data_IF_908185450014
#
_entry.id   IF_908185450014
#
_cell.length_a   1.000
_cell.length_b   1.000
_cell.length_c   1.000
_cell.angle_alpha   90.00
_cell.angle_beta   90.00
_cell.angle_gamma   90.00
#
_symmetry.space_group_name_H-M   'P 1'
#
loop_
_entity.id
_entity.type
_entity.pdbx_description
1 polymer ?
#
# COMPACT_ATOMS: atom_id res chain seq x y z
N UNK A 1 -3.07 -17.62 -3.99
CA UNK A 1 -2.01 -16.26 -4.62
C UNK A 1 -2.34 -15.66 -3.91
N UNK A 2 -2.96 -14.41 -4.20
CA UNK A 2 -3.63 -13.20 -3.04
C UNK A 2 -3.07 -13.40 -1.51
N UNK A 3 -3.86 -14.65 -0.74
CA UNK A 3 -4.13 -15.08 0.36
C UNK A 3 -2.88 -15.10 1.05
N UNK A 4 -1.61 -16.04 -0.09
CA UNK A 4 -0.60 -16.44 0.37
C UNK A 4 0.10 -15.14 0.42
N UNK A 5 0.06 -13.99 -0.22
CA UNK A 5 1.14 -12.70 -0.65
C UNK A 5 0.79 -12.11 0.66
N UNK A 6 -0.64 -11.90 0.99
CA UNK A 6 -0.84 -11.62 2.14
C UNK A 6 -0.29 -12.00 3.56
N UNK A 7 -0.67 -13.16 3.91
CA UNK A 7 0.35 -13.76 5.07
C UNK A 7 1.21 -13.83 5.11
N UNK A 8 2.20 -13.89 3.59
CA UNK A 8 3.60 -13.86 4.42
C UNK A 8 3.91 -12.32 4.30
N UNK A 9 3.58 -11.18 3.65
CA UNK A 9 3.41 -9.64 4.19
C UNK A 9 3.25 -10.07 5.70
N UNK A 10 1.95 -10.07 6.09
CA UNK A 10 2.06 -9.64 7.65
C UNK A 10 2.76 -10.25 8.54
N UNK A 11 3.27 -11.89 8.03
CA UNK A 11 4.30 -12.86 9.21
C UNK A 11 5.62 -12.01 9.11
N UNK A 12 6.03 -11.54 8.18
CA UNK A 12 7.49 -10.88 7.67
C UNK A 12 7.43 -9.81 8.62
N UNK A 13 7.03 -8.55 8.96
CA UNK A 13 6.80 -7.44 9.40
C UNK A 13 5.72 -7.36 10.44
N UNK A 14 5.49 -8.21 11.30
CA UNK A 14 5.28 -8.61 12.69
C UNK A 14 5.90 -10.04 13.44
N UNK A 15 6.48 -10.90 12.74
CA UNK A 15 7.06 -11.85 13.23
C UNK A 15 8.18 -12.02 12.75
N UNK A 16 8.59 -11.17 11.75
CA UNK A 16 10.16 -11.56 11.34
C UNK A 16 10.79 -12.81 10.61
N UNK A 17 11.66 -12.78 10.01
CA UNK A 17 12.77 -13.82 8.99
C UNK A 17 12.45 -15.43 9.53
N UNK A 18 13.10 -14.81 10.90
CA UNK A 18 13.52 -16.49 11.87
C UNK A 18 12.37 -16.55 12.56
N UNK A 19 12.10 -17.93 12.14
CA UNK A 19 10.96 -18.91 13.10
C UNK A 19 11.47 -18.83 14.49
N UNK A 20 12.96 -19.24 14.33
CA UNK A 20 13.27 -19.72 15.87
C UNK A 20 13.76 -18.76 17.24
N UNK A 21 13.10 -17.45 16.49
CA UNK A 21 13.17 -16.40 17.60
C UNK A 21 12.65 -16.31 18.60
N UNK A 22 12.93 -16.25 19.97
CA UNK A 22 11.94 -16.02 20.63
C UNK A 22 10.83 -15.11 20.84
N UNK A 23 9.90 -14.96 21.13
CA UNK A 23 8.70 -14.14 21.05
C UNK A 23 8.93 -13.72 22.41
N UNK A 24 7.94 -12.45 22.31
CA UNK A 24 7.36 -11.59 23.74
C UNK A 24 5.90 -11.16 22.95
N UNK A 25 5.17 -10.96 24.11
CA UNK A 25 3.41 -9.91 24.45
C UNK A 25 4.26 -9.05 23.86
N UNK A 26 3.74 -7.78 22.86
CA UNK A 26 4.01 -6.67 22.33
C UNK A 26 3.20 -5.82 23.18
N UNK A 27 2.27 -6.01 23.70
CA UNK A 27 0.95 -5.44 25.11
C UNK A 27 0.10 -4.76 23.68
N UNK A 28 0.19 -5.24 22.78
CA UNK A 28 -0.56 -4.73 21.84
C UNK A 28 -1.67 -5.50 21.47
N UNK A 29 -2.59 -5.33 21.62
CA UNK A 29 -3.76 -6.60 22.08
C UNK A 29 -3.91 -7.24 20.34
N UNK A 30 -4.36 -6.32 19.52
CA UNK A 30 -4.66 -6.24 17.86
C UNK A 30 -2.82 -6.89 17.11
N UNK A 31 -1.83 -6.68 17.89
CA UNK A 31 -0.71 -6.93 17.18
C UNK A 31 -0.13 -8.24 17.80
N UNK A 32 -0.69 -8.73 18.99
CA UNK A 32 -0.01 -9.84 19.68
C UNK A 32 1.70 -9.92 20.07
N UNK A 33 2.17 -11.31 20.21
CA UNK A 33 3.34 -11.44 20.33
C UNK A 33 4.46 -10.85 18.27
N UNK A 34 5.37 -10.46 19.49
CA UNK A 34 6.24 -10.02 18.33
C UNK A 34 7.80 -10.42 19.11
N UNK A 35 8.96 -10.48 18.17
CA UNK A 35 10.61 -11.19 18.18
C UNK A 35 10.65 -10.48 19.62
N UNK A 36 11.72 -11.28 20.72
CA UNK A 36 11.51 -10.88 21.95
C UNK A 36 12.72 -9.19 22.25
N UNK A 37 13.33 -9.17 20.71
CA UNK A 37 14.39 -8.24 20.54
C UNK A 37 13.32 -7.06 20.16
N UNK A 38 12.43 -7.08 19.54
CA UNK A 38 12.21 -5.78 18.83
C UNK A 38 11.43 -5.24 19.91
N UNK A 39 11.15 -3.87 19.29
CA UNK A 39 10.48 -2.70 20.25
C UNK A 39 9.24 -2.15 19.29
N UNK A 40 8.05 -2.28 20.34
CA UNK A 40 7.03 -1.29 19.72
C UNK A 40 6.44 0.09 19.69
N UNK A 41 6.87 0.65 18.83
CA UNK A 41 6.27 2.45 19.36
C UNK A 41 5.33 3.15 18.40
N UNK A 42 4.39 4.19 18.88
CA UNK A 42 3.76 4.81 18.09
C UNK A 42 4.38 5.28 16.74
N UNK A 43 3.63 6.12 16.10
CA UNK A 43 4.06 6.49 14.81
C UNK A 43 4.66 7.80 15.13
N UNK A 44 4.20 8.45 16.15
CA UNK A 44 4.51 9.80 16.71
C UNK A 44 5.84 9.83 17.03
N UNK A 45 6.48 8.71 17.13
CA UNK A 45 8.02 8.41 17.86
C UNK A 45 8.95 8.34 16.64
N UNK A 46 8.37 7.52 15.53
CA UNK A 46 9.36 7.70 14.82
C UNK A 46 9.15 8.35 13.54
N UNK A 47 7.96 9.11 13.47
CA UNK A 47 7.96 10.22 12.45
C UNK A 47 8.15 11.42 12.98
N UNK A 48 9.22 12.15 11.74
CA UNK A 48 9.26 13.79 12.14
C UNK A 48 8.06 14.69 11.61
N UNK A 49 6.89 14.34 10.51
CA UNK A 49 5.86 14.71 10.38
C UNK A 49 4.62 14.00 10.02
N UNK A 50 3.54 14.06 10.62
CA UNK A 50 2.55 13.05 9.91
C UNK A 50 1.26 14.56 9.88
N UNK A 51 0.85 14.69 8.87
CA UNK A 51 0.59 16.36 8.30
C UNK A 51 -0.32 15.47 7.04
N UNK A 52 -1.91 16.16 7.47
CA UNK A 52 -2.67 16.34 6.43
C UNK A 52 -2.23 17.27 5.27
N UNK A 53 -2.57 16.69 4.07
CA UNK A 53 -2.82 17.84 2.45
C UNK A 53 -3.39 19.32 3.36
N UNK A 54 -3.26 20.06 2.15
CA UNK A 54 -3.56 21.25 2.09
C UNK A 54 -5.15 21.49 2.21
N UNK A 55 -5.87 22.29 2.50
CA UNK A 55 -7.30 22.08 2.78
C UNK A 55 -8.11 23.86 3.15
N UNK A 56 -8.87 24.02 3.18
CA UNK A 56 -9.84 25.48 3.13
C UNK A 56 -8.98 25.96 2.04
N UNK A 57 -8.40 27.22 2.12
CA UNK A 57 -8.12 28.22 1.34
C UNK A 57 -6.89 27.97 1.19
N UNK A 58 -6.03 27.11 1.36
CA UNK A 58 -4.79 26.74 0.72
C UNK A 58 -4.88 26.15 -0.63
N UNK A 59 -5.90 25.62 -1.14
CA UNK A 59 -5.86 24.75 -2.57
C UNK A 59 -7.34 24.97 -2.92
N UNK A 60 -8.48 25.22 -3.88
CA UNK A 60 -9.45 25.15 -4.56
C UNK A 60 -9.39 24.52 -5.29
N UNK A 61 -10.42 24.23 -6.09
CA UNK A 61 -10.58 23.45 -7.47
C UNK A 61 -10.66 23.83 -9.07
N UNK A 62 -10.38 25.46 -8.46
CA UNK A 62 -9.41 26.14 -9.74
C UNK A 62 -8.36 26.10 -9.78
N UNK A 63 -7.49 26.11 -8.67
CA UNK A 63 -5.98 25.93 -8.84
C UNK A 63 -5.57 24.82 -9.34
N UNK A 64 -6.49 23.80 -9.83
CA UNK A 64 -5.84 22.65 -10.29
C UNK A 64 -5.82 22.95 -11.85
N UNK A 65 -4.77 22.70 -12.84
CA UNK A 65 -4.26 22.98 -13.81
C UNK A 65 -4.49 21.36 -14.51
N UNK A 66 -4.06 21.17 -15.68
CA UNK A 66 -3.44 20.06 -16.56
C UNK A 66 -1.76 20.08 -16.68
N UNK A 67 -1.01 18.59 -16.81
CA UNK A 67 0.17 18.76 -16.91
C UNK A 67 1.01 19.66 -15.78
N UNK A 68 1.04 20.33 -14.83
CA UNK A 68 2.03 20.55 -13.97
C UNK A 68 1.89 19.83 -13.34
N UNK A 69 2.46 20.14 -11.87
CA UNK A 69 2.87 18.84 -10.54
C UNK A 69 1.92 18.73 -10.06
N UNK A 70 1.88 17.42 -10.43
CA UNK A 70 0.67 16.68 -9.66
C UNK A 70 0.58 16.59 -8.08
N UNK A 71 -1.02 16.31 -7.98
CA UNK A 71 -1.84 16.38 -6.41
C UNK A 71 -2.15 15.44 -5.91
N UNK A 72 -1.26 14.56 -4.93
CA UNK A 72 -1.36 13.10 -4.65
C UNK A 72 -2.95 12.93 -4.05
N UNK A 73 -3.98 12.46 -4.06
CA UNK A 73 -4.66 12.05 -3.66
C UNK A 73 -5.07 11.14 -3.45
N UNK A 74 -6.14 10.62 -2.49
CA UNK A 74 -6.35 8.80 -2.05
C UNK A 74 -6.51 8.18 -3.62
N UNK A 75 -7.35 8.55 -4.51
CA UNK A 75 -7.11 7.92 -5.59
C UNK A 75 -6.18 7.63 -6.69
N UNK A 76 -4.93 8.12 -6.54
CA UNK A 76 -3.88 8.18 -6.94
C UNK A 76 -2.97 7.06 -6.04
N UNK A 77 -3.31 6.59 -4.78
CA UNK A 77 -2.63 5.67 -4.13
C UNK A 77 -3.58 3.97 -4.75
N UNK A 78 -2.84 3.30 -5.50
CA UNK A 78 -3.51 2.18 -6.43
C UNK A 78 -2.02 1.35 -5.82
N UNK A 79 -2.42 -0.02 -5.47
CA UNK A 79 -1.39 -1.18 -4.92
C UNK A 79 -0.42 -1.19 -4.17
N UNK A 80 -0.42 0.19 -3.64
CA UNK A 80 0.93 0.28 -2.85
C UNK A 80 1.82 1.69 -3.64
N UNK A 81 1.37 1.89 -4.75
CA UNK A 81 2.11 2.90 -5.93
C UNK A 81 1.19 4.10 -5.93
N UNK A 82 2.37 5.19 -5.92
CA UNK A 82 1.86 6.78 -6.00
C UNK A 82 1.40 6.49 -8.07
N UNK A 83 0.18 6.60 -8.51
CA UNK A 83 -0.25 6.74 -10.06
C UNK A 83 -0.73 7.98 -10.05
N UNK A 84 -0.03 9.07 -10.78
CA UNK A 84 -0.34 10.32 -10.97
C UNK A 84 -1.86 10.76 -12.15
N UNK A 85 -2.48 11.63 -11.66
CA UNK A 85 -3.52 11.91 -12.38
C UNK A 85 -3.37 13.60 -13.08
N UNK A 86 -2.56 13.47 -13.91
CA UNK A 86 -1.91 14.86 -14.61
C UNK A 86 -2.81 15.67 -14.85
N UNK A 87 -4.89 15.70 -14.57
CA UNK A 87 -5.47 16.51 -14.77
C UNK A 87 -5.98 17.11 -13.81
N UNK A 88 -5.36 16.04 -12.22
CA UNK A 88 -5.04 16.96 -11.23
C UNK A 88 -3.95 16.82 -10.38
N UNK A 89 -3.33 18.29 -11.52
CA UNK A 89 -1.78 19.00 -11.39
C UNK A 89 -2.03 20.56 -10.65
N UNK A 90 -1.27 21.13 -10.27
CA UNK A 90 -1.37 22.36 -10.32
C UNK A 90 -0.04 23.10 -10.62
N UNK A 91 0.17 24.31 -10.29
CA UNK A 91 0.90 25.40 -11.24
C UNK A 91 2.44 25.46 -10.19
N UNK A 92 3.76 25.65 -10.76
CA UNK A 92 4.88 25.55 -9.62
C UNK A 92 4.62 26.55 -8.75
N UNK A 93 4.14 27.78 -8.48
CA UNK A 93 3.81 29.35 -7.96
C UNK A 93 3.20 28.00 -6.76
N UNK A 94 1.78 27.38 -7.13
CA UNK A 94 1.17 27.36 -6.15
C UNK A 94 2.24 26.11 -5.18
N UNK A 95 3.02 25.13 -5.81
CA UNK A 95 3.98 23.97 -5.24
C UNK A 95 4.74 24.80 -4.16
N UNK A 96 5.42 25.99 -4.60
CA UNK A 96 6.41 26.74 -4.05
C UNK A 96 5.26 27.86 -2.49
N UNK A 97 4.11 27.82 -3.36
CA UNK A 97 3.31 28.53 -1.79
C UNK A 97 2.96 27.70 -0.58
N UNK A 98 2.59 26.46 -0.70
CA UNK A 98 2.98 25.05 -0.02
C UNK A 98 3.82 24.17 0.35
N UNK A 99 5.26 24.95 1.10
CA UNK A 99 6.42 24.28 0.87
C UNK A 99 6.45 22.88 1.70
N UNK A 100 5.29 22.77 2.95
CA UNK A 100 5.08 22.02 4.10
C UNK A 100 4.86 20.65 3.18
N UNK A 101 3.68 21.02 2.35
CA UNK A 101 2.70 19.74 1.84
C UNK A 101 3.34 19.17 0.64
N UNK A 102 4.76 19.58 0.07
CA UNK A 102 5.64 19.22 -0.89
C UNK A 102 5.79 17.75 -0.23
N UNK A 103 5.93 16.52 -0.99
CA UNK A 103 6.75 15.22 -0.91
C UNK A 103 8.21 15.28 -0.86
N UNK A 104 8.85 14.61 -0.30
CA UNK A 104 10.04 14.02 -0.12
C UNK A 104 9.96 12.60 -0.89
N UNK A 105 11.48 11.96 -1.23
CA UNK A 105 12.12 10.66 -1.30
C UNK A 105 11.69 10.08 0.37
N UNK A 106 10.91 9.05 0.54
CA UNK A 106 10.84 8.36 1.75
C UNK A 106 9.57 8.73 2.43
N UNK A 107 9.43 9.81 1.89
CA UNK A 107 7.96 10.02 2.51
C UNK A 107 6.83 8.60 2.21
N UNK A 108 6.10 9.11 3.04
CA UNK A 108 4.64 7.76 2.63
C UNK A 108 3.06 8.76 2.83
N UNK A 109 2.81 8.68 1.58
CA UNK A 109 1.90 9.17 1.41
C UNK A 109 0.13 7.86 1.72
N UNK A 110 -0.41 8.49 2.74
CA UNK A 110 -1.60 7.47 3.06
C UNK A 110 -3.20 8.67 3.08
N UNK A 111 -3.87 7.73 2.53
CA UNK A 111 -5.28 8.11 1.98
C UNK A 111 -6.48 8.25 3.30
N UNK A 112 -6.81 9.79 3.60
CA UNK A 112 -7.73 10.39 4.23
C UNK A 112 -9.44 9.24 4.38
N UNK A 113 -9.51 9.16 3.10
CA UNK A 113 -11.32 9.11 2.38
C UNK A 113 -11.16 7.98 1.72
N UNK A 114 -12.52 7.21 1.66
CA UNK A 114 -12.71 5.99 1.00
C UNK A 114 -12.29 4.52 1.72
N UNK A 115 -11.49 4.29 0.68
CA UNK A 115 -10.54 2.60 0.94
C UNK A 115 -9.51 3.17 2.43
N UNK A 116 -9.78 2.86 3.19
CA UNK A 116 -9.07 2.90 4.64
C UNK A 116 -7.62 2.40 4.56
N UNK A 117 -6.15 3.14 4.90
CA UNK A 117 -5.29 2.10 5.04
C UNK A 117 -4.64 2.28 3.58
N UNK A 118 -4.72 2.84 2.33
CA UNK A 118 -4.25 3.08 1.19
C UNK A 118 -3.15 3.89 1.36
N UNK A 119 -2.17 3.36 1.20
CA UNK A 119 -0.47 4.02 1.20
C UNK A 119 0.28 3.80 0.46
N UNK A 120 0.96 4.32 0.15
CA UNK A 120 2.45 4.38 -0.54
C UNK A 120 3.58 4.70 -0.36
N UNK A 121 5.01 4.43 -0.78
CA UNK A 121 6.16 5.69 -0.67
C UNK A 121 6.41 6.19 -1.92
N UNK A 122 6.55 7.66 -1.44
CA UNK A 122 7.44 8.48 -2.25
C UNK A 122 8.40 8.21 -2.87
N UNK A 123 8.90 7.56 -4.14
CA UNK A 123 9.96 7.36 -5.19
C UNK A 123 10.79 8.52 -5.53
N UNK A 124 11.63 8.27 -6.38
CA UNK A 124 12.34 9.79 -7.11
C UNK A 124 11.37 9.98 -7.95
N UNK A 125 10.87 9.23 -8.66
CA UNK A 125 9.85 10.06 -10.01
C UNK A 125 8.49 10.82 -8.92
N UNK A 126 8.21 10.39 -8.27
CA UNK A 126 7.14 11.57 -7.29
C UNK A 126 7.48 12.04 -6.47
N UNK A 127 9.24 12.39 -6.22
CA UNK A 127 9.21 13.64 -5.03
C UNK A 127 8.79 14.85 -5.79
N UNK A 128 8.76 15.57 -5.42
CA UNK A 128 8.72 17.00 -5.92
C UNK A 128 7.04 17.58 -6.07
N UNK A 129 6.53 16.21 -5.77
CA UNK A 129 4.75 16.26 -5.94
C UNK A 129 3.91 16.70 -4.90
N UNK A 130 2.79 16.98 -5.02
CA UNK A 130 2.18 17.97 -3.91
C UNK A 130 0.90 16.92 -2.95
N UNK A 131 1.00 16.81 -1.95
CA UNK A 131 0.31 15.50 -0.66
C UNK A 131 -0.83 16.26 -0.89
N UNK A 132 -2.17 15.86 -1.67
CA UNK A 132 -3.60 16.52 -1.87
C UNK A 132 -4.15 16.25 -0.43
N UNK A 133 -5.57 17.22 -0.67
CA UNK A 133 -6.48 17.68 0.24
C UNK A 133 -6.80 16.29 1.36
N UNK A 134 -6.91 15.03 0.12
CA UNK A 134 -7.89 13.62 0.71
C UNK A 134 -6.59 12.86 1.18
N UNK A 135 -5.19 13.24 1.68
CA UNK A 135 -4.20 12.22 2.00
C UNK A 135 -3.44 13.17 3.08
N UNK A 136 -2.62 12.20 3.65
CA UNK A 136 -1.65 13.08 5.18
C UNK A 136 -0.17 11.87 4.40
N UNK A 137 0.38 13.51 4.59
CA UNK A 137 2.29 12.96 4.53
C UNK A 137 2.53 12.52 6.01
N UNK A 138 3.32 11.19 5.90
CA UNK A 138 3.96 10.48 7.08
C UNK A 138 5.60 11.08 6.40
N UNK A 139 6.42 11.57 7.23
CA UNK A 139 8.17 11.97 6.94
C UNK A 139 8.53 11.18 8.23
N UNK A 140 9.33 9.74 8.12
CA UNK A 140 9.79 9.33 8.97
C UNK A 140 11.52 9.78 9.42
N UNK A 141 11.39 9.98 11.21
CA UNK A 141 13.15 10.43 11.23
C UNK A 141 13.50 9.31 11.40
N UNK A 142 13.32 7.86 11.69
CA UNK A 142 14.07 6.65 11.83
C UNK A 142 13.28 5.58 11.39
N UNK A 143 14.18 4.29 11.27
CA UNK A 143 13.56 3.44 10.91
C UNK A 143 13.33 3.02 8.92
N UNK A 144 13.27 1.98 9.01
CA UNK A 144 13.10 1.72 7.15
C UNK A 144 11.44 2.51 6.60
N UNK A 145 11.63 2.85 5.28
CA UNK A 145 10.39 3.66 5.06
C UNK A 145 9.83 2.27 3.76
N UNK A 146 10.61 1.39 3.60
CA UNK A 146 9.65 0.39 3.12
C UNK A 146 9.05 -0.56 3.73
N UNK A 147 9.68 -0.69 4.79
CA UNK A 147 9.50 -1.54 5.75
C UNK A 147 7.99 -1.32 6.77
N UNK A 148 8.09 0.34 7.00
CA UNK A 148 7.01 1.27 7.36
C UNK A 148 5.37 1.10 6.29
N UNK A 149 5.98 1.30 5.55
CA UNK A 149 4.66 1.81 4.10
C UNK A 149 4.33 0.35 4.31
N UNK A 150 4.58 -1.13 4.54
CA UNK A 150 3.97 -2.07 4.10
C UNK A 150 3.67 -2.84 5.43
N UNK A 151 3.79 -2.30 6.33
CA UNK A 151 3.24 -2.54 8.09
C UNK A 151 2.28 -2.15 7.97
N UNK A 152 2.49 -0.56 7.26
CA UNK A 152 0.75 0.00 7.40
C UNK A 152 0.08 -0.03 6.73
N UNK A 153 0.31 -0.88 5.20
CA UNK A 153 -0.54 -1.07 4.28
C UNK A 153 -0.74 -3.02 4.51
N UNK A 154 -1.18 -3.68 6.06
CA UNK A 154 -1.41 -4.43 6.18
C UNK A 154 -2.65 -4.62 6.68
N UNK A 155 -3.42 -6.08 6.53
CA UNK A 155 -4.90 -5.95 6.51
C UNK A 155 -4.91 -5.74 7.84
N UNK A 156 -3.94 -5.82 9.01
CA UNK A 156 -4.78 -5.95 10.57
C UNK A 156 -4.34 -4.24 11.16
N UNK A 157 -3.29 -3.38 10.45
CA UNK A 157 -3.83 -2.00 10.56
C UNK A 157 -5.21 -1.33 9.57
N UNK A 158 -5.64 -2.01 8.41
CA UNK A 158 -6.72 -1.40 8.00
C UNK A 158 -7.99 -1.75 8.54
N UNK A 159 -7.99 -2.67 9.54
CA UNK A 159 -9.16 -2.83 10.21
C UNK A 159 -9.10 -2.06 11.37
N UNK A 160 -7.76 -1.96 11.90
CA UNK A 160 -7.58 -1.12 12.47
C UNK A 160 -7.98 0.65 12.80
N UNK A 161 -8.02 0.34 11.36
CA UNK A 161 -8.10 2.08 11.32
C UNK A 161 -9.77 2.46 10.73
N UNK A 162 -10.37 1.14 10.25
CA UNK A 162 -11.73 1.50 10.24
C UNK A 162 -12.34 1.27 11.68
N UNK A 163 -11.95 1.20 12.51
CA UNK A 163 -12.71 0.69 13.94
C UNK A 163 -12.01 2.01 14.54
N UNK A 164 -11.31 2.78 14.24
CA UNK A 164 -11.16 3.91 15.07
C UNK A 164 -11.46 5.26 14.43
N UNK A 165 -11.87 4.64 13.05
CA UNK A 165 -12.88 6.18 12.04
C UNK A 165 -14.51 5.80 12.51
N UNK A 166 -14.78 4.94 13.08
CA UNK A 166 -16.10 4.68 13.82
C UNK A 166 -16.43 5.31 14.48
N UNK A 167 -16.90 6.94 14.32
CA UNK A 167 -17.02 7.55 15.42
C UNK A 167 -17.11 9.38 14.94
N UNK A 168 -16.38 9.25 13.52
CA UNK A 168 -16.97 11.07 13.38
C UNK A 168 -17.53 10.81 12.27
N UNK A 169 -18.25 11.73 12.23
CA UNK A 169 -19.60 12.04 11.29
C UNK A 169 -19.01 12.01 9.91
N UNK A 170 -18.09 11.56 9.16
CA UNK A 170 -17.38 11.14 7.81
C UNK A 170 -16.30 10.38 8.74
N UNK A 171 -16.41 8.74 7.89
CA UNK A 171 -15.08 8.03 7.73
C UNK A 171 -13.88 9.09 7.12
N UNK A 172 -13.41 9.96 8.32
CA UNK A 172 -12.24 10.72 7.84
C UNK A 172 -10.83 10.18 9.03
N UNK A 173 -10.10 10.03 8.34
CA UNK A 173 -8.43 9.19 9.24
C UNK A 173 -8.08 10.69 9.23
N UNK A 174 -7.62 11.46 10.57
CA UNK A 174 -7.06 12.27 10.88
C UNK A 174 -5.33 11.97 11.29
N UNK A 175 -4.01 13.19 11.63
CA UNK A 175 -3.18 13.01 11.89
C UNK A 175 -2.95 12.14 13.08
N UNK A 176 -4.03 12.88 14.24
CA UNK A 176 -4.09 11.95 15.50
C UNK A 176 -4.31 10.45 15.57
N UNK A 177 -5.32 10.14 15.12
CA UNK A 177 -5.35 8.61 15.07
C UNK A 177 -3.98 7.89 14.34
N UNK A 178 -3.64 8.26 13.01
CA UNK A 178 -2.52 7.96 12.99
C UNK A 178 -1.53 7.80 13.59
N UNK A 179 -0.98 8.76 14.19
CA UNK A 179 0.20 9.48 15.32
C UNK A 179 0.31 7.92 16.44
N UNK A 180 -1.39 7.39 16.46
CA UNK A 180 -1.13 6.55 17.74
C UNK A 180 -1.08 5.51 17.49
N UNK A 181 -1.24 4.75 15.98
CA UNK A 181 -0.54 3.37 15.36
C UNK A 181 0.39 3.30 16.02
N UNK A 182 0.39 1.92 16.40
CA UNK A 182 1.71 1.20 17.21
C UNK A 182 2.57 0.40 15.83
N UNK A 183 3.28 0.24 15.65
CA UNK A 183 4.67 0.03 14.58
C UNK A 183 5.50 -0.77 15.39
N UNK A 184 5.63 -2.23 14.89
CA UNK A 184 7.04 -2.91 15.36
C UNK A 184 8.54 -2.38 14.87
N UNK A 185 9.21 -2.28 16.01
CA UNK A 185 10.96 -1.98 15.69
C UNK A 185 11.61 -2.74 15.93
N UNK A 186 11.71 -3.47 14.37
CA UNK A 186 13.07 -4.35 14.54
C UNK A 186 14.23 -3.62 14.46
N UNK A 187 15.63 -3.97 14.66
CA UNK A 187 17.11 -3.06 14.32
C UNK A 187 17.12 -2.63 12.58
N UNK A 188 17.74 -2.19 12.40
CA UNK A 188 17.68 -0.63 11.08
C UNK A 188 17.87 -2.07 10.23
N UNK A 189 19.03 -3.06 10.73
CA UNK A 189 19.37 -4.29 9.31
C UNK A 189 18.63 -5.06 9.26
N UNK A 190 17.80 -5.76 10.33
CA UNK A 190 16.54 -6.13 10.22
C UNK A 190 15.70 -6.10 9.09
N UNK A 191 14.85 -4.41 9.52
CA UNK A 191 14.21 -4.06 8.75
C UNK A 191 14.32 -3.97 7.13
N UNK A 192 15.72 -3.15 6.86
CA UNK A 192 16.24 -3.59 5.94
C UNK A 192 16.16 -5.23 4.68
N UNK A 193 16.58 -5.98 5.70
CA UNK A 193 16.66 -7.13 5.27
C UNK A 193 15.10 -7.79 5.18
N UNK A 194 13.93 -7.55 5.85
CA UNK A 194 12.17 -7.70 5.11
C UNK A 194 12.04 -7.29 4.55
N UNK A 195 12.45 -6.10 4.48
CA UNK A 195 12.02 -4.91 2.96
C UNK A 195 12.43 -5.61 1.98
N UNK A 196 13.67 -6.15 1.60
CA UNK A 196 14.06 -6.32 0.69
C UNK A 196 13.73 -8.24 0.32
N UNK A 197 13.84 -9.12 1.39
CA UNK A 197 12.60 -10.37 1.48
C UNK A 197 12.12 -9.95 0.64
N UNK A 198 10.88 -9.10 1.35
CA UNK A 198 9.46 -8.57 0.65
C UNK A 198 9.26 -8.29 -0.66
N UNK A 199 10.33 -7.64 -1.14
CA UNK A 199 10.31 -7.07 -2.70
C UNK A 199 10.39 -8.36 -3.47
N UNK A 200 11.41 -9.25 -3.02
CA UNK A 200 11.31 -9.91 -3.89
C UNK A 200 10.36 -11.24 -4.27
N UNK A 201 10.20 -11.48 -2.82
CA UNK A 201 8.67 -12.95 -2.93
C UNK A 201 7.71 -12.16 -3.39
N UNK A 202 7.12 -10.96 -3.10
CA UNK A 202 6.05 -10.13 -3.76
C UNK A 202 6.13 -10.28 -5.04
N UNK A 203 7.42 -9.94 -5.75
CA UNK A 203 7.71 -9.89 -7.59
C UNK A 203 7.80 -11.55 -8.34
N UNK A 204 8.32 -12.67 -7.22
CA UNK A 204 7.78 -13.41 -7.51
C UNK A 204 6.43 -13.93 -7.56
N UNK A 205 5.65 -13.40 -6.36
CA UNK A 205 4.24 -14.32 -6.85
C UNK A 205 3.96 -13.16 -7.70
N UNK A 206 3.65 -11.96 -7.54
CA UNK A 206 2.99 -11.49 -9.00
C UNK A 206 3.46 -11.86 -10.55
N UNK A 207 4.38 -12.12 -10.54
CA UNK A 207 5.20 -13.16 -12.05
C UNK A 207 4.25 -14.77 -12.11
N UNK A 208 4.21 -15.61 -11.39
CA UNK A 208 3.29 -16.46 -11.14
C UNK A 208 1.86 -16.06 -11.08
N UNK A 209 1.36 -15.19 -10.42
CA UNK A 209 -0.28 -14.81 -10.57
C UNK A 209 -0.44 -14.45 -12.23
N UNK A 210 0.89 -13.94 -12.81
CA UNK A 210 0.67 -13.57 -14.23
C UNK A 210 0.78 -14.15 -15.47
N UNK A 211 1.19 -15.34 -14.85
CA UNK A 211 1.45 -16.66 -15.44
C UNK A 211 0.00 -17.57 -15.56
N UNK A 212 -0.19 -17.69 -14.30
CA UNK A 212 -1.56 -18.85 -14.11
C UNK A 212 -3.23 -17.64 -14.88
N UNK A 213 -2.72 -16.35 -14.38
CA UNK A 213 -3.58 -15.61 -15.52
C UNK A 213 -3.73 -15.89 -16.75
N UNK A 214 -2.60 -15.83 -17.34
CA UNK A 214 -2.33 -15.65 -18.61
C UNK A 214 -2.93 -17.29 -19.37
N UNK A 215 -2.30 -18.44 -19.01
CA UNK A 215 -2.47 -19.80 -18.80
C UNK A 215 -4.06 -20.34 -18.73
N UNK A 216 -4.94 -19.25 -17.91
CA UNK A 216 -6.47 -19.77 -17.65
C UNK A 216 -6.89 -18.78 -18.72
N UNK A 217 -6.59 -17.66 -19.66
CA UNK A 217 -6.83 -17.58 -20.39
C UNK A 217 -6.86 -18.19 -21.59
N UNK A 218 -5.88 -18.84 -22.20
CA UNK A 218 -5.71 -19.79 -22.99
C UNK A 218 -5.85 -21.03 -23.35
N UNK A 219 -6.46 -21.63 -21.74
CA UNK A 219 -7.68 -22.47 -22.01
C UNK A 219 -8.63 -22.33 -21.81
N UNK A 220 -9.44 -21.59 -21.52
CA UNK A 220 -10.96 -20.66 -22.42
C UNK A 220 -10.82 -20.82 -23.38
N UNK A 221 -9.94 -19.86 -24.49
CA UNK A 221 -9.63 -19.59 -25.40
C UNK A 221 -9.51 -20.93 -26.09
N UNK A 222 -8.89 -22.23 -25.75
CA UNK A 222 -8.63 -23.86 -26.59
C UNK A 222 -10.33 -24.17 -26.16
N UNK A 223 -10.97 -23.86 -24.84
CA UNK A 223 -12.04 -24.87 -24.69
C UNK A 223 -13.40 -24.11 -25.60
N UNK A 224 -12.86 -22.83 -25.83
CA UNK A 224 -13.92 -22.34 -27.04
C UNK A 224 -13.84 -23.02 -28.19
N UNK A 225 -12.94 -22.99 -28.72
CA UNK A 225 -12.48 -23.26 -30.35
C UNK A 225 -12.75 -24.44 -30.20
N UNK A 226 -12.42 -25.72 -29.28
CA UNK A 226 -13.07 -27.23 -29.51
C UNK A 226 -14.31 -26.87 -29.70
N UNK A 227 -15.52 -26.26 -28.49
CA UNK A 227 -16.56 -26.43 -28.43
C UNK A 227 -17.09 -26.11 -30.01
N UNK A 228 -16.38 -24.91 -30.59
CA UNK A 228 -16.95 -24.53 -31.98
C UNK A 228 -16.34 -25.28 -32.78
N UNK A 229 -15.62 -26.22 -32.82
CA UNK A 229 -14.93 -27.31 -33.96
C UNK A 229 -16.33 -28.30 -34.04
N UNK A 230 -16.83 -28.80 -32.37
CA UNK A 230 -17.61 -29.71 -32.43
C UNK A 230 -18.43 -29.54 -33.13
N UNK A 231 -19.17 -28.65 -31.98
CA UNK A 231 -20.46 -28.15 -32.77
C UNK A 231 -20.63 -27.74 -34.18
N UNK A 232 -19.92 -27.55 -35.10
CA UNK A 232 -19.35 -27.28 -36.55
C UNK A 232 -19.48 -28.06 -36.85
N UNK A 233 -18.95 -30.07 -36.18
CA UNK A 233 -18.90 -31.00 -37.24
C UNK A 233 -17.46 -30.95 -37.97
N UNK A 234 -16.27 -30.16 -37.37
CA UNK A 234 -14.80 -30.34 -37.76
C UNK A 234 -14.01 -31.19 -36.96
N UNK A 235 -14.94 -31.44 -36.10
CA UNK A 235 -13.94 -32.58 -35.37
C UNK A 235 -14.95 -33.64 -34.93
N UNK A 236 -14.53 -34.87 -34.90
CA UNK A 236 -15.87 -36.28 -34.34
C UNK A 236 -15.62 -36.41 -33.32
N UNK A 237 -16.52 -35.73 -32.17
CA UNK A 237 -16.45 -36.47 -30.36
C UNK A 237 -17.18 -37.80 -30.38
N UNK A 238 -17.47 -38.23 -31.60
CA UNK A 238 -17.99 -39.64 -30.97
C UNK A 238 -16.95 -41.22 -30.48
N UNK A 239 -15.76 -40.48 -31.02
CA UNK A 239 -14.44 -41.82 -30.43
C UNK A 239 -14.09 -41.14 -29.23
N UNK A 240 -14.58 -39.98 -28.72
CA UNK A 240 -14.11 -39.96 -27.19
C UNK A 240 -14.33 -40.74 -25.91
N UNK A 241 -15.53 -40.75 -26.08
CA UNK A 241 -16.06 -41.99 -25.15
C UNK A 241 -15.43 -43.30 -25.11
N UNK A 242 -14.67 -43.65 -25.70
CA UNK A 242 -13.96 -44.91 -25.67
C UNK A 242 -12.62 -45.31 -25.04
N UNK A 243 -12.37 -44.53 -23.96
CA UNK A 243 -11.41 -44.40 -23.64
C UNK A 243 -11.20 -44.13 -22.04
#
# INVERSE_FOLDING_TARGET
LAEKRQATISHAVTKGLNTDTPMKDSGVVWLGEVPAHWNVAPLSIICSLIQTGPFGSQLHAEDYIEDGTPVVNPSNLVDGQIVPDWKCSVAAEMVNSLPQHVLRIGDIVFGRRGEMGRCALVKPDNAGWLCGTGSLNLRLKTGNPKFVVTYLGTPIVRELLKLESVGSTMDNLNAGILSRIRVPQPPDVEQAAIATFLETEISRLNALTAEATHGIALLKERRSALISAAVTGKIDVREANNQ
#
